data_IF_352614456713
#
_entry.id   IF_352614456713
#
_cell.length_a   1.000
_cell.length_b   1.000
_cell.length_c   1.000
_cell.angle_alpha   90.00
_cell.angle_beta   90.00
_cell.angle_gamma   90.00
#
_symmetry.space_group_name_H-M   'P 1'
#
loop_
_entity.id
_entity.type
_entity.pdbx_description
1 polymer ?
#
# COMPACT_ATOMS: atom_id res chain seq x y z
N UNK A 1 -2.48 -25.95 -23.23
CA UNK A 1 -1.83 -24.97 -22.76
C UNK A 1 -3.14 -25.87 -21.40
N UNK A 2 -2.53 -26.70 -20.63
CA UNK A 2 -3.51 -26.57 -19.34
C UNK A 2 -3.19 -25.44 -18.51
N UNK A 3 -4.09 -25.10 -17.94
CA UNK A 3 -4.17 -23.89 -17.10
C UNK A 3 -3.81 -24.35 -15.67
N UNK A 4 -3.05 -24.26 -15.17
CA UNK A 4 -2.50 -24.39 -14.08
C UNK A 4 -1.97 -23.82 -13.10
N UNK A 5 -2.71 -23.82 -11.18
CA UNK A 5 -2.74 -23.01 -11.01
C UNK A 5 -1.26 -22.78 -9.75
N UNK A 6 -0.09 -23.47 -10.28
CA UNK A 6 1.02 -23.76 -9.32
C UNK A 6 2.01 -23.15 -10.11
N UNK A 7 1.40 -22.43 -11.00
CA UNK A 7 2.65 -21.25 -11.43
C UNK A 7 3.14 -19.82 -10.61
N UNK A 8 4.46 -19.71 -10.66
CA UNK A 8 4.75 -18.30 -9.88
C UNK A 8 3.10 -17.17 -10.77
N UNK A 9 2.98 -16.72 -11.67
CA UNK A 9 2.52 -16.12 -12.26
C UNK A 9 1.24 -16.09 -11.47
N UNK A 10 0.38 -17.24 -10.79
CA UNK A 10 -0.76 -16.75 -9.86
C UNK A 10 0.22 -15.74 -8.37
N UNK A 11 0.87 -16.45 -8.23
CA UNK A 11 1.49 -15.04 -7.24
C UNK A 11 1.67 -13.59 -7.20
N UNK A 12 1.81 -13.52 -8.92
CA UNK A 12 2.14 -12.26 -9.20
C UNK A 12 1.08 -11.47 -9.38
N UNK A 13 0.06 -12.33 -9.99
CA UNK A 13 -1.44 -12.17 -10.02
C UNK A 13 -2.29 -11.14 -8.98
N UNK A 14 -1.99 -12.28 -8.01
CA UNK A 14 -2.60 -12.02 -6.36
C UNK A 14 -1.98 -10.83 -5.87
N UNK A 15 -0.47 -10.70 -5.74
CA UNK A 15 -0.03 -9.27 -5.82
C UNK A 15 -0.17 -8.03 -6.54
N UNK A 16 -0.54 -8.43 -7.28
CA UNK A 16 -1.29 -7.36 -8.30
C UNK A 16 -3.07 -6.77 -7.78
N UNK A 17 -3.35 -7.86 -8.26
CA UNK A 17 -4.49 -7.52 -7.39
C UNK A 17 -4.70 -6.50 -6.58
N UNK A 18 -3.65 -7.04 -5.61
CA UNK A 18 -3.87 -6.66 -4.03
C UNK A 18 -3.46 -4.91 -3.94
N UNK A 19 -2.28 -4.50 -5.08
CA UNK A 19 -1.76 -3.71 -5.34
C UNK A 19 -2.62 -2.68 -5.95
N UNK A 20 -3.19 -3.09 -7.02
CA UNK A 20 -4.47 -2.44 -7.46
C UNK A 20 -5.97 -2.30 -6.54
N UNK A 21 -6.43 -3.11 -5.92
CA UNK A 21 -7.31 -2.80 -5.01
C UNK A 21 -7.14 -1.69 -3.88
N UNK A 22 -5.63 -1.76 -3.28
CA UNK A 22 -4.83 -0.98 -2.53
C UNK A 22 -4.86 0.65 -3.17
N UNK A 23 -4.73 0.60 -4.52
CA UNK A 23 -4.65 1.97 -5.04
C UNK A 23 -5.82 2.58 -5.43
N UNK A 24 -7.10 1.73 -5.70
CA UNK A 24 -8.37 2.26 -5.81
C UNK A 24 -8.66 2.60 -4.70
N UNK A 25 -8.94 2.18 -3.24
CA UNK A 25 -9.46 2.66 -2.18
C UNK A 25 -8.42 3.38 -1.30
N UNK A 26 -7.55 3.53 -1.61
CA UNK A 26 -6.28 3.89 -0.34
C UNK A 26 -5.59 4.98 -1.46
N UNK A 27 -5.59 5.51 -2.88
CA UNK A 27 -4.63 6.05 -3.86
C UNK A 27 -4.54 7.19 -3.15
N UNK A 28 -5.56 8.11 -2.63
CA UNK A 28 -5.39 9.55 -1.99
C UNK A 28 -5.06 9.46 -0.74
N UNK A 29 -4.45 8.46 0.14
CA UNK A 29 -3.28 8.39 1.16
C UNK A 29 -1.98 8.76 0.59
N UNK A 30 -1.92 8.39 -1.05
CA UNK A 30 -0.18 8.55 -1.27
C UNK A 30 -0.42 10.01 -2.44
N UNK A 31 -1.33 10.29 -2.39
CA UNK A 31 -1.42 11.18 -3.99
C UNK A 31 -0.48 12.34 -4.24
N UNK A 32 0.29 13.03 -2.78
CA UNK A 32 1.50 13.86 -2.99
C UNK A 32 3.18 12.15 -2.83
N UNK A 33 2.34 11.30 -2.87
CA UNK A 33 4.28 10.04 -2.96
C UNK A 33 4.79 10.35 -4.75
N UNK A 34 5.75 10.55 -4.41
CA UNK A 34 6.39 10.15 -6.05
C UNK A 34 6.04 9.09 -6.51
N UNK A 35 5.62 8.56 -7.81
CA UNK A 35 5.08 7.55 -8.27
C UNK A 35 6.14 6.27 -8.19
N UNK A 36 7.57 6.53 -8.23
CA UNK A 36 8.22 5.89 -8.50
C UNK A 36 8.79 4.93 -6.74
N UNK A 37 8.22 5.51 -6.28
CA UNK A 37 8.28 5.13 -4.40
C UNK A 37 6.91 4.45 -4.81
N UNK A 38 5.93 4.54 -5.30
CA UNK A 38 4.70 3.53 -5.25
C UNK A 38 4.98 2.26 -5.98
N UNK A 39 5.91 2.42 -7.39
CA UNK A 39 6.06 0.97 -8.57
C UNK A 39 7.51 0.47 -7.72
N UNK A 40 8.29 0.94 -6.55
CA UNK A 40 9.61 0.96 -6.14
C UNK A 40 8.92 -0.47 -5.12
N UNK A 41 7.22 0.20 -4.13
CA UNK A 41 7.13 -1.33 -2.96
C UNK A 41 5.96 -2.42 -4.27
N UNK A 42 5.83 -2.29 -4.81
CA UNK A 42 4.87 -3.22 -5.77
C UNK A 42 5.80 -4.39 -6.15
N UNK A 43 7.45 -3.44 -6.61
CA UNK A 43 8.24 -4.34 -7.22
C UNK A 43 9.20 -5.28 -6.12
N UNK A 44 9.41 -4.54 -5.19
CA UNK A 44 9.88 -4.74 -3.33
C UNK A 44 8.88 -5.89 -2.95
N UNK A 45 7.41 -6.19 -3.09
CA UNK A 45 6.90 -6.59 -2.73
C UNK A 45 6.78 -8.26 -3.13
N UNK A 46 6.84 -8.11 -4.91
CA UNK A 46 7.35 -9.32 -5.69
C UNK A 46 8.49 -9.95 -5.39
N UNK A 47 9.50 -9.12 -4.90
CA UNK A 47 11.02 -9.82 -5.19
C UNK A 47 10.93 -10.10 -3.70
N UNK A 48 10.50 -10.03 -2.72
CA UNK A 48 10.30 -10.66 -1.50
C UNK A 48 9.08 -12.04 -1.35
N UNK A 49 8.27 -11.77 -2.46
CA UNK A 49 6.77 -12.78 -2.05
C UNK A 49 7.14 -14.07 -3.14
N UNK A 50 7.98 -13.64 -4.25
CA UNK A 50 8.46 -15.04 -5.12
C UNK A 50 9.43 -15.84 -4.43
N UNK A 51 10.27 -15.46 -3.94
CA UNK A 51 11.51 -15.99 -3.25
C UNK A 51 11.07 -17.48 -2.14
N UNK A 52 10.24 -16.46 -1.32
CA UNK A 52 9.55 -17.21 -0.29
C UNK A 52 8.33 -17.91 -1.01
N UNK A 53 7.21 -17.81 -2.14
CA UNK A 53 6.81 -18.87 -2.33
C UNK A 53 7.48 -19.91 -3.37
N UNK A 54 8.68 -19.89 -3.74
CA UNK A 54 9.29 -20.71 -4.31
C UNK A 54 9.97 -22.05 -3.57
N UNK A 55 10.78 -21.16 -2.20
CA UNK A 55 11.58 -22.01 -1.52
C UNK A 55 11.04 -22.51 -0.05
N UNK A 56 9.76 -21.90 0.29
CA UNK A 56 8.83 -21.77 1.82
C UNK A 56 7.58 -22.26 1.66
N UNK A 57 7.10 -21.85 0.09
CA UNK A 57 5.46 -22.56 -0.38
C UNK A 57 4.55 -21.11 -0.15
N UNK A 58 3.49 -21.47 -1.00
CA UNK A 58 2.69 -20.25 -0.93
C UNK A 58 2.11 -20.05 0.35
N UNK A 59 1.90 -20.88 1.50
CA UNK A 59 1.40 -20.56 2.63
C UNK A 59 2.03 -19.59 3.24
N UNK A 60 3.15 -19.62 2.96
CA UNK A 60 3.97 -19.05 3.96
C UNK A 60 4.19 -17.56 3.28
N UNK A 61 4.91 -17.12 1.62
CA UNK A 61 4.43 -16.32 1.01
C UNK A 61 3.13 -15.15 0.98
N UNK A 62 2.06 -16.16 1.03
CA UNK A 62 0.71 -15.00 1.67
C UNK A 62 0.29 -14.73 2.66
N UNK A 63 0.71 -15.98 3.75
CA UNK A 63 1.23 -15.22 5.41
C UNK A 63 1.39 -13.97 5.28
N UNK A 64 2.42 -13.82 5.09
CA UNK A 64 3.49 -12.35 5.30
C UNK A 64 3.28 -11.49 4.39
N UNK A 65 2.66 -11.80 3.53
CA UNK A 65 1.46 -10.65 2.39
C UNK A 65 0.02 -10.33 3.26
N UNK A 66 -0.49 -11.31 3.68
CA UNK A 66 -1.78 -10.83 5.04
C UNK A 66 -0.99 -10.20 6.46
N UNK A 67 0.19 -10.60 6.70
CA UNK A 67 0.50 -10.01 7.96
C UNK A 67 0.88 -8.48 7.73
N UNK A 68 1.68 -8.18 6.64
CA UNK A 68 1.80 -7.09 5.77
C UNK A 68 0.73 -5.83 5.84
N UNK A 69 -0.51 -6.68 5.86
CA UNK A 69 -2.33 -5.69 6.28
C UNK A 69 -1.99 -5.12 7.45
N UNK A 70 -1.65 -5.81 8.14
CA UNK A 70 -1.60 -5.56 10.05
C UNK A 70 -1.56 -3.78 9.92
N UNK A 71 -0.25 -3.56 9.56
CA UNK A 71 0.32 -2.09 9.90
C UNK A 71 -0.89 -1.24 8.80
N UNK A 72 -1.43 -1.58 7.88
CA UNK A 72 -2.66 -0.38 7.32
C UNK A 72 -3.74 -0.56 8.15
N UNK A 73 -4.17 -1.62 8.69
CA UNK A 73 -4.81 -1.86 9.42
C UNK A 73 -5.03 -0.84 10.66
N UNK A 74 -3.97 -1.17 11.32
CA UNK A 74 -3.43 -0.27 12.59
C UNK A 74 -3.97 1.51 12.41
N UNK A 75 -2.73 1.60 11.13
CA UNK A 75 -2.98 3.30 10.76
C UNK A 75 -4.14 3.77 10.59
N UNK A 76 -4.90 2.97 9.68
CA UNK A 76 -5.97 3.15 9.55
C UNK A 76 -7.53 3.39 10.91
N UNK A 77 -7.61 2.54 11.32
CA UNK A 77 -8.79 2.16 12.04
C UNK A 77 -8.01 2.83 13.32
N UNK A 78 -6.97 3.25 13.67
CA UNK A 78 -6.40 3.62 15.21
C UNK A 78 -5.41 4.55 15.30
N UNK A 79 -4.60 4.86 14.21
CA UNK A 79 -3.53 6.34 14.81
C UNK A 79 -3.55 6.83 13.86
N UNK A 80 -5.07 7.41 12.60
CA UNK A 80 -5.48 8.39 12.08
C UNK A 80 -6.52 9.02 12.64
N UNK A 81 -7.30 8.09 13.80
CA UNK A 81 -8.88 8.86 14.33
C UNK A 81 -7.98 9.41 15.76
N UNK A 82 -7.23 8.58 16.15
CA UNK A 82 -6.59 9.28 17.31
C UNK A 82 -6.38 10.72 17.22
N UNK A 83 -5.43 11.16 15.72
CA UNK A 83 -5.17 12.35 15.45
C UNK A 83 -6.44 13.13 14.73
N UNK A 84 -7.93 13.28 14.85
CA UNK A 84 -9.02 13.19 14.30
C UNK A 84 -8.68 13.08 12.58
N UNK A 85 -7.76 12.70 12.29
CA UNK A 85 -8.29 11.77 10.34
C UNK A 85 -8.68 10.57 10.33
N UNK A 86 -9.98 11.01 9.20
CA UNK A 86 -10.68 10.16 8.71
C UNK A 86 -9.75 8.96 8.80
N UNK A 87 -9.97 7.70 9.15
CA UNK A 87 -9.12 6.38 8.77
C UNK A 87 -9.69 6.28 6.76
N UNK A 88 -10.35 6.02 6.43
CA UNK A 88 -11.09 6.30 5.48
C UNK A 88 -10.46 6.80 4.25
N UNK A 89 -11.15 8.16 4.31
CA UNK A 89 -11.23 9.60 3.81
C UNK A 89 -9.53 10.22 3.50
N UNK A 90 -9.15 10.31 4.81
CA UNK A 90 -7.92 11.33 5.33
C UNK A 90 -8.39 12.59 5.27
N UNK A 91 -9.47 12.86 5.63
CA UNK A 91 -10.48 13.93 6.28
C UNK A 91 -9.69 14.44 7.47
N UNK A 92 -9.89 15.69 7.69
CA UNK A 92 -9.79 16.85 7.14
C UNK A 92 -8.46 17.19 6.21
N UNK A 93 -7.89 17.16 5.09
CA UNK A 93 -7.11 16.99 4.50
C UNK A 93 -5.64 17.79 5.29
N UNK A 94 -6.12 18.95 6.00
CA UNK A 94 -4.48 19.99 6.27
C UNK A 94 -3.97 18.70 6.88
N UNK A 95 -4.43 18.33 8.57
CA UNK A 95 -4.56 17.25 9.32
C UNK A 95 -3.45 16.28 8.81
N UNK A 96 -4.13 15.86 8.01
CA UNK A 96 -3.19 14.43 7.38
C UNK A 96 -1.95 14.78 6.44
N UNK A 97 -1.90 16.34 5.68
CA UNK A 97 -0.91 16.56 5.16
C UNK A 97 0.45 17.27 6.37
N UNK A 98 -0.44 17.68 7.35
CA UNK A 98 0.94 17.60 8.42
C UNK A 98 1.43 16.47 8.81
N UNK A 99 -0.10 15.13 8.82
CA UNK A 99 1.35 13.88 9.55
C UNK A 99 1.78 13.23 8.60
N UNK A 100 1.90 13.62 7.62
CA UNK A 100 2.57 13.27 6.24
C UNK A 100 4.23 13.77 6.09
N UNK A 101 4.27 15.00 6.71
CA UNK A 101 4.95 15.91 6.39
C UNK A 101 5.10 16.51 5.09
N UNK A 102 3.62 16.91 4.27
CA UNK A 102 3.57 17.52 3.37
C UNK A 102 3.23 18.73 3.32
N UNK A 103 3.52 19.57 1.97
CA UNK A 103 2.78 20.94 1.83
C UNK A 103 1.42 21.19 1.90
N UNK A 104 0.76 22.05 2.99
CA UNK A 104 -0.80 22.03 2.94
C UNK A 104 -0.93 22.92 1.30
N UNK A 105 -0.18 23.64 0.76
CA UNK A 105 -0.33 24.35 -0.17
C UNK A 105 0.03 23.38 -1.56
N UNK A 106 -1.43 23.43 -2.74
CA UNK A 106 -1.15 22.85 -3.87
C UNK A 106 -0.96 23.21 -5.35
N UNK A 107 -0.25 24.59 -5.00
CA UNK A 107 -0.62 25.70 -5.69
C UNK A 107 0.89 26.23 -5.69
N UNK A 108 1.62 25.89 -5.08
CA UNK A 108 3.11 26.40 -4.85
C UNK A 108 3.42 27.80 -4.60
N UNK A 109 2.60 28.77 -4.22
CA UNK A 109 2.40 29.81 -3.38
C UNK A 109 3.21 30.10 -2.31
N UNK A 110 4.69 30.64 -2.33
CA UNK A 110 5.19 30.53 -0.95
C UNK A 110 4.32 31.11 -0.16
N UNK A 111 4.14 30.64 1.08
CA UNK A 111 3.39 31.81 2.12
C UNK A 111 4.94 31.98 3.22
N UNK A 112 5.02 33.26 3.21
CA UNK A 112 6.29 33.74 3.60
C UNK A 112 5.79 33.57 5.54
#
# INVERSE_FOLDING_TARGET
>A
MSWNTDTLWVDVAIVTIFYLLGHIYFGHFEERSPKWRKLAKYLLTLAIILPISTYLGRAYAFGLLALAVLPVIYIHAVVLPKKGINGLTGEPKGKYYDFRGWSRDIFGGEIK
#
